data_IF_552660436518
#
_entry.id   IF_552660436518
#
_cell.length_a   1.000
_cell.length_b   1.000
_cell.length_c   1.000
_cell.angle_alpha   90.00
_cell.angle_beta   90.00
_cell.angle_gamma   90.00
#
_symmetry.space_group_name_H-M   'P 1'
#
loop_
_entity.id
_entity.type
_entity.pdbx_description
1 polymer ?
#
# COMPACT_ATOMS: atom_id res chain seq x y z
N UNK A 1 -3.91 2.78 -15.53
CA UNK A 1 -3.22 2.30 -14.76
C UNK A 1 -2.93 0.78 -15.07
N UNK A 2 -1.62 0.58 -14.53
CA UNK A 2 -1.16 -1.18 -14.96
C UNK A 2 -1.46 -1.69 -13.87
N UNK A 3 -2.26 -2.99 -13.59
CA UNK A 3 -2.14 -3.72 -12.50
C UNK A 3 -1.06 -4.70 -12.65
N UNK A 4 -0.26 -4.17 -11.29
CA UNK A 4 0.61 -4.88 -10.99
C UNK A 4 0.71 -5.80 -10.17
N UNK A 5 1.37 -7.06 -10.12
CA UNK A 5 1.10 -8.18 -9.38
C UNK A 5 1.05 -8.16 -7.56
N UNK A 6 1.62 -7.06 -7.26
CA UNK A 6 1.86 -6.40 -6.16
C UNK A 6 1.74 -5.35 -6.04
N UNK A 7 1.76 -4.79 -4.78
CA UNK A 7 1.89 -3.34 -4.47
C UNK A 7 2.59 -3.27 -3.21
N UNK A 8 3.67 -1.98 -3.44
CA UNK A 8 4.81 -1.62 -2.67
C UNK A 8 4.16 -0.20 -2.28
N UNK A 9 3.86 -0.33 -0.45
CA UNK A 9 3.69 0.63 0.31
C UNK A 9 4.49 0.67 1.08
N UNK A 10 5.07 2.30 1.77
CA UNK A 10 5.76 2.60 2.82
C UNK A 10 4.55 2.87 3.66
N UNK A 11 4.66 2.78 5.30
CA UNK A 11 4.09 3.66 5.88
C UNK A 11 4.60 4.25 6.63
N UNK A 12 4.10 5.48 7.05
CA UNK A 12 4.48 6.82 8.11
C UNK A 12 3.36 7.38 9.04
N UNK A 13 4.14 7.29 10.19
CA UNK A 13 3.16 8.09 10.78
C UNK A 13 2.57 9.31 10.78
N UNK A 14 0.75 9.48 10.83
CA UNK A 14 0.50 10.48 10.15
C UNK A 14 0.74 11.72 10.57
N UNK A 15 1.96 12.00 11.39
CA UNK A 15 2.11 13.67 11.99
C UNK A 15 4.10 13.57 10.68
N UNK A 16 4.19 12.89 10.57
CA UNK A 16 5.04 12.84 9.32
C UNK A 16 4.66 13.05 7.85
N UNK A 17 3.40 13.05 7.75
CA UNK A 17 2.49 12.99 6.21
C UNK A 17 2.10 14.37 6.25
N UNK A 18 1.97 15.00 5.09
CA UNK A 18 1.26 16.22 4.44
C UNK A 18 0.78 16.33 3.34
N UNK A 19 -0.70 16.04 3.16
CA UNK A 19 -1.66 15.77 2.11
C UNK A 19 -1.85 17.09 0.97
N UNK A 20 -1.21 17.35 -0.30
CA UNK A 20 -1.89 18.34 -0.47
C UNK A 20 -2.10 18.11 -2.34
N UNK A 21 -3.17 19.28 -2.65
CA UNK A 21 -4.05 19.05 -3.89
C UNK A 21 -5.35 17.80 -3.77
N UNK A 22 -6.05 17.97 -5.17
CA UNK A 22 -7.06 16.61 -4.77
C UNK A 22 -6.62 15.56 -4.93
N UNK A 23 -7.91 14.60 -4.63
CA UNK A 23 -7.78 12.97 -4.73
C UNK A 23 -9.04 12.36 -4.50
N UNK A 24 -9.49 11.30 -5.62
CA UNK A 24 -10.21 10.78 -5.52
C UNK A 24 -10.18 9.49 -4.38
N UNK A 25 -11.35 9.12 -3.54
CA UNK A 25 -10.85 8.27 -2.69
C UNK A 25 -12.06 6.99 -2.59
N UNK A 26 -11.68 6.07 -2.59
CA UNK A 26 -12.19 4.26 -2.81
C UNK A 26 -11.87 3.39 -1.63
N UNK A 27 -13.14 3.28 -0.94
CA UNK A 27 -12.96 2.54 0.25
C UNK A 27 -13.43 1.44 -0.13
N UNK A 28 -12.69 -0.20 0.46
CA UNK A 28 -13.08 -1.16 0.79
C UNK A 28 -13.76 -2.05 2.05
N UNK A 29 -14.38 -2.65 2.02
CA UNK A 29 -14.26 -3.01 3.65
C UNK A 29 -13.51 -4.90 3.46
N UNK A 30 -13.31 -5.23 4.39
CA UNK A 30 -12.18 -6.38 3.99
C UNK A 30 -12.80 -7.39 4.67
N UNK A 31 -12.66 -8.73 4.48
CA UNK A 31 -13.35 -9.77 5.18
C UNK A 31 -13.46 -9.81 6.80
N UNK A 32 -12.46 -9.41 7.37
CA UNK A 32 -12.30 -8.95 8.49
C UNK A 32 -13.27 -7.83 9.13
N UNK A 33 -14.22 -7.44 8.11
CA UNK A 33 -14.92 -5.76 8.83
C UNK A 33 -14.41 -4.62 8.83
N UNK A 34 -13.20 -4.76 8.91
CA UNK A 34 -12.07 -3.36 8.98
C UNK A 34 -12.30 -2.95 7.30
N UNK A 35 -12.27 -1.52 7.45
CA UNK A 35 -11.93 -1.19 6.47
C UNK A 35 -10.62 -0.30 5.78
N UNK A 36 -10.18 -0.31 4.26
CA UNK A 36 -9.10 0.31 4.25
C UNK A 36 -9.57 0.78 2.75
N UNK A 37 -8.96 2.92 2.91
CA UNK A 37 -9.53 3.62 1.86
C UNK A 37 -8.07 3.89 0.98
N UNK A 38 -8.05 3.90 -0.02
CA UNK A 38 -7.26 3.93 -1.59
C UNK A 38 -7.72 5.58 -1.76
N UNK A 39 -6.26 6.19 -2.27
CA UNK A 39 -6.65 7.56 -2.27
C UNK A 39 -5.72 7.71 -3.53
N UNK A 40 -6.60 8.13 -4.59
CA UNK A 40 -5.94 8.08 -6.32
C UNK A 40 -5.89 10.18 -6.85
N UNK A 41 -4.30 10.09 -7.33
CA UNK A 41 -4.85 10.98 -8.25
C UNK A 41 -5.98 11.39 -9.15
N UNK A 42 -7.17 12.33 -9.76
CA UNK A 42 -7.02 12.34 -10.35
C UNK A 42 -7.15 12.02 -11.88
N UNK A 43 -5.97 12.74 -11.93
CA UNK A 43 -4.95 13.20 -13.22
C UNK A 43 -5.12 11.59 -14.09
N UNK A 44 -4.41 10.70 -13.26
CA UNK A 44 -3.83 9.88 -13.57
C UNK A 44 -4.13 8.44 -13.53
N UNK A 45 -4.87 8.47 -11.95
CA UNK A 45 -5.85 7.35 -11.69
C UNK A 45 -4.69 6.48 -10.84
N UNK A 46 -3.18 7.20 -10.44
CA UNK A 46 -2.57 5.83 -10.01
C UNK A 46 -2.25 6.24 -8.00
N UNK A 47 -2.57 5.20 -7.52
CA UNK A 47 -2.84 5.20 -5.61
C UNK A 47 -1.38 5.87 -5.30
N UNK A 48 -1.75 7.19 -4.68
CA UNK A 48 -1.24 8.31 -3.68
C UNK A 48 -0.61 7.31 -2.24
N UNK A 49 -1.63 7.22 -1.88
CA UNK A 49 -1.55 6.58 -0.22
C UNK A 49 -3.12 6.05 0.01
N UNK A 50 -2.89 5.48 1.21
CA UNK A 50 -3.98 4.76 1.99
C UNK A 50 -4.41 4.46 3.13
N UNK A 51 -5.25 4.99 3.73
CA UNK A 51 -5.98 4.85 5.40
C UNK A 51 -6.58 3.78 5.82
N UNK A 52 -6.27 3.23 6.58
CA UNK A 52 -7.03 1.69 7.31
C UNK A 52 -7.01 1.77 8.60
N UNK A 53 -8.55 1.38 8.67
CA UNK A 53 -9.07 1.01 10.01
C UNK A 53 -7.94 0.35 11.09
N UNK A 54 -7.66 -0.73 10.64
CA UNK A 54 -6.36 -1.41 11.28
C UNK A 54 -5.22 -1.07 11.60
N UNK A 55 -4.83 0.41 11.11
CA UNK A 55 -3.58 0.99 11.35
C UNK A 55 -3.61 2.87 11.67
N UNK A 56 -4.63 3.09 12.27
CA UNK A 56 -5.55 4.43 12.31
C UNK A 56 -4.49 6.09 12.42
N UNK A 57 -3.37 5.55 12.87
CA UNK A 57 -2.00 6.32 13.15
C UNK A 57 -1.12 6.50 12.48
N UNK A 58 -1.11 5.96 11.04
CA UNK A 58 -0.21 6.02 10.26
C UNK A 58 -0.89 5.93 8.90
N UNK A 59 -0.27 6.69 7.82
CA UNK A 59 -0.56 6.67 6.25
C UNK A 59 0.41 5.44 5.61
N UNK A 60 -0.40 4.82 4.43
CA UNK A 60 0.76 3.63 3.64
C UNK A 60 0.79 4.62 2.54
N UNK A 61 1.96 4.99 2.27
CA UNK A 61 2.10 5.84 0.63
C UNK A 61 2.97 4.97 -0.17
N UNK A 62 1.97 4.76 -1.27
CA UNK A 62 2.65 4.01 -2.49
C UNK A 62 4.33 4.21 -3.07
N UNK A 63 5.06 3.14 -2.89
CA UNK A 63 6.56 3.48 -2.84
C UNK A 63 6.80 3.97 -4.35
N UNK A 64 5.95 3.57 -5.26
CA UNK A 64 6.24 4.27 -6.76
C UNK A 64 6.33 5.63 -6.82
N UNK A 65 5.63 6.20 -5.86
CA UNK A 65 5.63 7.38 -6.05
C UNK A 65 6.56 8.24 -5.86
N UNK A 66 7.84 7.78 -4.99
CA UNK A 66 9.01 8.51 -4.76
C UNK A 66 10.23 8.84 -5.79
N UNK A 67 9.54 7.61 -6.97
CA UNK A 67 10.51 7.63 -7.61
C UNK A 67 11.89 7.40 -7.64
N UNK A 68 12.10 6.29 -6.60
CA UNK A 68 13.38 6.08 -6.12
C UNK A 68 14.17 4.70 -6.27
N UNK A 69 14.92 4.25 -6.77
CA UNK A 69 14.95 2.81 -7.07
C UNK A 69 16.13 2.25 -5.92
N UNK A 70 16.64 3.37 -5.04
CA UNK A 70 17.21 2.98 -4.00
C UNK A 70 16.63 2.93 -2.31
N UNK A 71 14.89 3.06 -2.97
CA UNK A 71 14.09 2.47 -2.12
C UNK A 71 14.42 1.54 -1.12
N UNK A 72 14.06 1.07 0.21
CA UNK A 72 14.41 0.16 1.13
C UNK A 72 13.52 -1.22 0.45
N UNK A 73 14.07 -2.26 1.10
CA UNK A 73 13.16 -3.73 0.76
C UNK A 73 11.90 -3.18 1.54
N UNK A 74 10.48 -4.47 1.39
CA UNK A 74 9.81 -4.30 1.50
C UNK A 74 10.15 -5.41 3.54
N UNK A 75 10.20 -4.90 4.79
CA UNK A 75 9.88 -5.55 6.00
C UNK A 75 8.61 -7.10 5.51
N UNK A 76 7.95 -6.38 5.55
CA UNK A 76 6.87 -7.08 5.49
C UNK A 76 5.96 -7.45 3.94
N UNK A 77 5.67 -8.64 3.80
CA UNK A 77 4.81 -9.19 2.47
C UNK A 77 3.70 -9.72 3.40
N UNK A 78 2.44 -8.85 2.95
CA UNK A 78 1.22 -9.22 2.86
C UNK A 78 0.28 -10.52 1.90
N UNK A 79 -0.45 -10.74 2.42
CA UNK A 79 -1.09 -12.33 1.65
C UNK A 79 -0.45 -13.06 0.98
N UNK A 80 0.87 -13.45 1.47
CA UNK A 80 2.07 -14.38 0.67
C UNK A 80 1.11 -15.72 -0.12
N UNK A 81 0.03 -15.90 0.05
CA UNK A 81 -0.72 -17.26 0.06
C UNK A 81 -1.32 -16.87 -1.64
N UNK A 82 -1.30 -15.14 -1.54
CA UNK A 82 -2.07 -15.18 -3.34
C UNK A 82 -0.93 -14.69 -3.95
N UNK A 83 0.17 -14.75 -3.59
CA UNK A 83 1.18 -14.39 -4.78
C UNK A 83 1.32 -16.17 -5.77
N UNK A 84 1.33 -14.95 -7.18
CA UNK A 84 1.02 -16.14 -8.24
C UNK A 84 2.56 -16.95 -8.10
N UNK A 85 2.28 -18.18 -8.32
CA UNK A 85 3.49 -19.15 -8.28
C UNK A 85 4.98 -18.88 -9.27
N UNK A 86 4.66 -18.51 -10.08
CA UNK A 86 5.79 -18.14 -11.57
C UNK A 86 6.78 -16.78 -10.79
N UNK A 87 6.16 -15.85 -9.47
CA UNK A 87 7.28 -14.72 -8.90
C UNK A 87 8.02 -15.54 -7.95
N UNK A 88 9.19 -14.76 -7.67
CA UNK A 88 10.32 -15.32 -6.66
C UNK A 88 10.17 -15.00 -5.58
N UNK A 89 10.05 -15.93 -4.09
CA UNK A 89 9.54 -15.59 -3.31
C UNK A 89 10.13 -14.39 -2.69
N UNK A 90 10.15 -13.59 -1.87
CA UNK A 90 11.34 -12.57 -1.34
C UNK A 90 12.47 -13.13 0.03
N UNK A 91 13.55 -13.13 0.05
CA UNK A 91 13.90 -13.73 1.13
C UNK A 91 13.74 -12.91 2.13
N UNK A 92 14.26 -13.39 3.65
CA UNK A 92 14.02 -12.29 4.49
C UNK A 92 12.82 -11.06 4.65
N UNK A 93 11.74 -11.59 4.40
CA UNK A 93 10.43 -10.88 4.68
C UNK A 93 9.60 -11.83 5.53
N UNK A 94 9.29 -10.84 6.50
CA UNK A 94 8.07 -11.47 6.96
C UNK A 94 6.74 -11.65 6.09
N UNK A 95 6.44 -12.70 6.39
CA UNK A 95 4.99 -12.98 5.59
C UNK A 95 3.83 -12.91 6.65
N UNK A 96 2.60 -12.23 6.37
CA UNK A 96 1.61 -12.29 7.05
C UNK A 96 0.08 -11.88 6.03
N UNK A 97 -0.27 -13.07 6.54
CA UNK A 97 -2.00 -13.29 5.79
C UNK A 97 -3.04 -12.49 6.64
N UNK A 98 -2.84 -11.70 6.88
CA UNK A 98 -3.99 -10.98 7.70
C UNK A 98 -3.81 -9.27 8.15
N UNK A 99 -4.48 -8.66 8.34
CA UNK A 99 -4.28 -6.84 8.45
C UNK A 99 -4.93 -6.75 9.53
#
# INVERSE_FOLDING_TARGET
MSGGTMSYTAFFPNSAVTISGAVTAWRRTADSGRWAQSHFCPACGSRVYTTMEAFPNFTGVAVGCFADPSFEKPATLFWSSRRHDWLPKLENVESVERQ
#
